data_IF_164153600876
#
_entry.id   IF_164153600876
#
_cell.length_a   1.000
_cell.length_b   1.000
_cell.length_c   1.000
_cell.angle_alpha   90.00
_cell.angle_beta   90.00
_cell.angle_gamma   90.00
#
_symmetry.space_group_name_H-M   'P 1'
#
loop_
_entity.id
_entity.type
_entity.pdbx_description
1 polymer ?
#
# COMPACT_ATOMS: atom_id res chain seq x y z
N UNK A 1 -4.40 -6.51 -0.21
CA UNK A 1 -4.15 -6.27 -1.64
C UNK A 1 -2.51 -5.38 -1.81
N UNK A 2 -2.29 -5.93 -3.03
CA UNK A 2 -0.77 -5.04 -3.35
C UNK A 2 -1.64 -4.24 -4.82
N UNK A 3 -1.14 -3.12 -5.34
CA UNK A 3 -1.48 -2.45 -6.16
C UNK A 3 -0.28 -1.18 -7.09
N UNK A 4 -0.38 -1.35 -8.13
CA UNK A 4 0.35 -0.12 -8.36
C UNK A 4 -0.83 1.06 -9.11
N UNK A 5 -0.93 2.58 -8.82
CA UNK A 5 -1.65 3.37 -9.60
C UNK A 5 -0.90 4.42 -9.66
N UNK A 6 -1.48 5.32 -10.25
CA UNK A 6 -1.40 7.36 -10.87
C UNK A 6 -1.76 7.63 -8.95
N UNK A 7 -1.14 8.03 -8.23
CA UNK A 7 -1.98 9.02 -7.54
C UNK A 7 -3.13 10.65 -7.61
N UNK A 8 -4.29 10.12 -7.07
CA UNK A 8 -4.72 10.96 -6.99
C UNK A 8 -4.57 12.44 -6.44
N UNK A 9 -5.10 13.75 -6.47
CA UNK A 9 -4.72 14.85 -6.49
C UNK A 9 -4.62 15.09 -4.68
N UNK A 10 -5.60 14.29 -4.23
CA UNK A 10 -5.97 14.53 -3.07
C UNK A 10 -4.43 13.55 -2.47
N UNK A 11 -3.92 12.12 -2.90
CA UNK A 11 -2.65 11.61 -2.46
C UNK A 11 -1.61 12.24 -3.06
N UNK A 12 -1.75 12.68 -3.85
CA UNK A 12 -0.67 13.65 -4.20
C UNK A 12 -0.08 14.71 -3.24
N UNK A 13 -0.82 15.71 -3.04
CA UNK A 13 -0.66 16.41 -1.82
C UNK A 13 -0.20 15.93 -0.55
N UNK A 14 -0.72 14.93 -0.19
CA UNK A 14 -0.72 14.57 1.22
C UNK A 14 1.02 13.71 1.33
N UNK A 15 1.25 13.31 0.33
CA UNK A 15 2.52 12.89 -0.03
C UNK A 15 3.37 14.06 -0.84
N UNK A 16 3.20 14.81 -1.03
CA UNK A 16 4.32 15.65 -1.49
C UNK A 16 4.59 15.52 -2.81
N UNK A 17 4.13 14.79 -3.80
CA UNK A 17 4.45 14.54 -5.03
C UNK A 17 3.76 15.33 -6.03
N UNK A 18 3.80 15.45 -7.45
CA UNK A 18 3.03 15.79 -8.82
C UNK A 18 1.55 14.74 -9.00
N UNK A 19 0.80 14.87 -8.98
CA UNK A 19 -0.50 14.16 -9.60
C UNK A 19 -0.49 13.43 -10.57
N UNK A 20 -1.19 12.44 -10.29
CA UNK A 20 -0.74 11.25 -11.28
C UNK A 20 1.40 10.91 -11.23
N UNK A 21 1.59 11.21 -10.45
CA UNK A 21 3.29 10.11 -10.18
C UNK A 21 2.58 8.96 -9.53
N UNK A 22 3.38 8.08 -10.00
CA UNK A 22 3.45 6.48 -9.16
C UNK A 22 3.31 6.50 -8.34
N UNK A 23 2.43 5.55 -7.82
CA UNK A 23 2.18 5.14 -6.23
C UNK A 23 2.02 3.56 -5.95
N UNK A 24 2.92 2.89 -5.10
CA UNK A 24 2.50 2.02 -4.63
C UNK A 24 1.82 1.77 -3.35
N UNK A 25 0.43 0.97 -3.48
CA UNK A 25 -0.58 1.11 -2.83
C UNK A 25 -1.11 -0.65 -1.61
N UNK A 26 -0.88 -0.32 -0.59
CA UNK A 26 -0.75 -1.60 0.05
C UNK A 26 -2.41 -1.57 1.23
N UNK A 27 -3.04 -2.74 0.46
CA UNK A 27 -4.14 -2.81 1.41
C UNK A 27 -4.03 -3.90 2.22
N UNK A 28 -4.01 -3.05 3.62
CA UNK A 28 -3.91 -4.03 4.57
C UNK A 28 -5.05 -4.77 5.51
N UNK A 29 -5.43 -5.87 5.38
CA UNK A 29 -6.59 -6.51 6.21
C UNK A 29 -6.21 -7.29 7.58
N UNK A 30 -6.12 -6.96 9.03
CA UNK A 30 -5.41 -7.79 10.01
C UNK A 30 -7.07 -8.44 10.65
N UNK A 31 -6.98 -9.49 10.75
CA UNK A 31 -7.99 -10.68 11.26
C UNK A 31 -7.41 -11.50 12.54
N UNK A 32 -7.63 -11.21 13.34
CA UNK A 32 -7.59 -11.87 15.02
C UNK A 32 -8.48 -13.16 14.84
N UNK A 33 -8.55 -14.22 15.59
CA UNK A 33 -9.30 -15.13 16.43
C UNK A 33 -10.80 -14.36 16.57
N UNK A 34 -10.65 -13.00 16.96
CA UNK A 34 -12.25 -12.46 17.72
C UNK A 34 -12.42 -11.79 16.61
N UNK A 35 -12.39 -11.94 15.35
CA UNK A 35 -12.75 -10.82 14.05
C UNK A 35 -11.92 -10.26 13.43
N UNK A 36 -12.48 -9.10 12.39
CA UNK A 36 -11.99 -8.44 11.95
C UNK A 36 -10.99 -7.21 12.48
N UNK A 37 -9.99 -6.93 13.13
CA UNK A 37 -9.27 -5.78 13.57
C UNK A 37 -9.07 -4.43 13.05
N UNK A 38 -8.67 -4.75 11.89
CA UNK A 38 -7.89 -3.43 11.11
C UNK A 38 -8.36 -3.42 9.30
N UNK A 39 -9.15 -2.41 9.02
CA UNK A 39 -8.82 -2.53 7.36
C UNK A 39 -7.99 -0.84 7.35
N UNK A 40 -7.01 -0.46 6.50
CA UNK A 40 -6.06 0.20 6.04
C UNK A 40 -5.42 0.29 4.69
N UNK A 41 -5.34 1.45 4.00
CA UNK A 41 -5.14 1.49 2.66
C UNK A 41 -3.67 2.32 2.93
N UNK A 42 -2.70 2.03 2.13
CA UNK A 42 -1.60 2.78 3.09
C UNK A 42 -1.10 3.32 1.60
N UNK A 43 -0.48 4.43 0.86
CA UNK A 43 -0.16 4.70 -0.07
C UNK A 43 1.68 5.84 -0.02
N UNK A 44 2.15 4.69 -1.04
CA UNK A 44 3.80 5.62 -1.16
C UNK A 44 4.11 5.90 -1.94
N UNK A 45 4.92 7.23 -2.19
CA UNK A 45 5.75 7.40 -3.49
C UNK A 45 6.15 6.42 -3.91
N UNK A 46 5.98 6.30 -5.62
CA UNK A 46 7.03 4.58 -6.25
C UNK A 46 8.29 5.01 -6.34
N UNK A 47 8.33 6.08 -6.64
CA UNK A 47 10.23 6.26 -6.93
C UNK A 47 10.73 5.57 -5.75
N UNK A 48 10.33 6.06 -4.51
CA UNK A 48 10.93 6.04 -3.20
C UNK A 48 10.78 4.47 -2.29
N UNK A 49 10.03 3.95 -2.74
CA UNK A 49 9.33 2.50 -2.48
C UNK A 49 9.44 1.38 -2.86
N UNK A 50 9.63 -0.03 -2.25
CA UNK A 50 9.44 -1.33 -2.96
C UNK A 50 9.06 -2.28 -1.63
N UNK A 51 8.00 -3.11 -2.88
CA UNK A 51 7.86 -4.27 -1.72
C UNK A 51 8.55 -4.93 -2.04
N UNK A 52 9.22 -5.47 -0.76
CA UNK A 52 10.33 -6.75 -0.56
C UNK A 52 8.77 -7.84 0.27
N UNK A 53 8.76 -9.51 0.13
CA UNK A 53 8.27 -10.33 0.89
C UNK A 53 9.33 -11.85 0.44
N UNK A 54 9.27 -12.56 1.90
CA UNK A 54 10.09 -13.67 1.76
C UNK A 54 9.06 -14.18 2.46
N UNK A 55 9.13 -15.52 1.16
CA UNK A 55 8.23 -16.48 1.36
C UNK A 55 8.85 -17.82 2.07
N UNK A 56 8.40 -18.87 2.97
CA UNK A 56 8.93 -19.69 3.64
C UNK A 56 7.95 -21.09 3.19
N UNK A 57 8.83 -21.86 2.13
CA UNK A 57 7.53 -23.02 1.88
C UNK A 57 7.40 -24.20 3.01
N UNK A 58 6.42 -24.15 2.94
CA UNK A 58 5.58 -25.29 3.91
C UNK A 58 4.82 -26.46 3.03
N UNK A 59 6.01 -27.72 3.36
CA UNK A 59 5.38 -28.74 2.75
C UNK A 59 4.36 -29.43 3.84
#
# INVERSE_FOLDING_TARGET
>A
QILATLATETVAKMLGIEPGAPCLVVERRTQNDLGNVTWAKLWYAGANHRLVATFTPTG
#
